data_IF_100010468542
#
_entry.id   IF_100010468542
#
_cell.length_a   1.000
_cell.length_b   1.000
_cell.length_c   1.000
_cell.angle_alpha   90.00
_cell.angle_beta   90.00
_cell.angle_gamma   90.00
#
_symmetry.space_group_name_H-M   'P 1'
#
loop_
_entity.id
_entity.type
_entity.pdbx_description
1 polymer ?
#
# COMPACT_ATOMS: atom_id res chain seq x y z
N UNK A 1 -18.52 -21.07 -40.86
CA UNK A 1 -18.84 -22.23 -40.87
C UNK A 1 -17.41 -23.12 -39.72
N UNK A 2 -18.06 -23.59 -38.59
CA UNK A 2 -17.51 -24.67 -38.14
C UNK A 2 -15.98 -24.49 -37.81
N UNK A 3 -15.70 -24.40 -36.78
CA UNK A 3 -15.24 -25.53 -34.90
C UNK A 3 -14.26 -26.18 -35.12
N UNK A 4 -13.35 -25.80 -34.75
CA UNK A 4 -11.91 -26.57 -34.04
C UNK A 4 -11.89 -27.09 -32.86
N UNK A 5 -12.78 -28.34 -33.10
CA UNK A 5 -12.36 -29.10 -31.79
C UNK A 5 -11.83 -30.35 -32.63
N UNK A 6 -11.10 -31.22 -31.96
CA UNK A 6 -10.66 -32.42 -32.07
C UNK A 6 -9.46 -33.14 -32.94
N UNK A 7 -8.50 -32.60 -32.15
CA UNK A 7 -7.29 -33.00 -32.42
C UNK A 7 -6.37 -32.63 -31.46
N UNK A 8 -5.59 -33.63 -30.98
CA UNK A 8 -5.12 -34.86 -31.08
C UNK A 8 -4.99 -35.61 -29.80
N UNK A 9 -5.74 -37.13 -30.20
CA UNK A 9 -4.84 -38.19 -29.34
C UNK A 9 -4.19 -39.20 -30.18
N UNK A 10 -3.12 -39.45 -29.34
CA UNK A 10 -2.33 -40.88 -30.19
C UNK A 10 -1.45 -40.57 -31.00
N UNK A 11 0.01 -40.66 -29.73
CA UNK A 11 1.25 -41.03 -30.12
C UNK A 11 1.89 -41.08 -29.18
N UNK A 12 2.39 -42.54 -28.65
CA UNK A 12 2.86 -43.67 -29.28
C UNK A 12 2.72 -44.41 -27.64
N UNK A 13 2.45 -45.70 -28.27
CA UNK A 13 3.00 -46.81 -26.84
C UNK A 13 4.41 -47.27 -27.37
N UNK A 14 5.67 -47.56 -26.76
CA UNK A 14 6.14 -49.46 -26.32
C UNK A 14 6.82 -49.39 -25.47
N UNK A 15 6.61 -50.15 -24.33
CA UNK A 15 7.61 -50.99 -23.87
C UNK A 15 8.51 -50.65 -22.86
N UNK A 16 8.63 -51.04 -21.75
CA UNK A 16 9.00 -52.29 -21.11
C UNK A 16 8.63 -52.61 -19.96
N UNK A 17 7.90 -53.85 -19.98
CA UNK A 17 7.36 -54.00 -18.79
C UNK A 17 8.86 -55.45 -18.43
N UNK A 18 9.21 -55.13 -16.83
CA UNK A 18 10.06 -56.00 -16.09
C UNK A 18 8.83 -56.59 -14.46
N UNK A 19 8.49 -57.70 -14.67
CA UNK A 19 8.11 -58.39 -13.61
C UNK A 19 9.49 -58.80 -12.68
N UNK A 20 9.65 -58.50 -10.93
CA UNK A 20 10.08 -59.23 -10.41
C UNK A 20 9.08 -59.42 -9.22
N UNK A 21 9.16 -60.37 -8.44
CA UNK A 21 8.09 -60.96 -7.86
C UNK A 21 8.75 -60.15 -6.12
N UNK A 22 8.19 -60.21 -4.74
CA UNK A 22 8.47 -60.19 -3.39
C UNK A 22 8.86 -61.31 -2.88
N UNK A 23 10.14 -61.12 -2.11
CA UNK A 23 10.60 -61.79 -0.70
C UNK A 23 10.25 -62.12 0.01
N UNK A 24 9.33 -62.47 1.06
CA UNK A 24 9.62 -62.17 2.40
C UNK A 24 10.21 -63.41 2.71
N UNK A 25 11.34 -62.84 3.83
CA UNK A 25 12.38 -63.75 5.00
C UNK A 25 11.78 -63.45 6.40
N UNK A 26 11.57 -63.93 6.79
CA UNK A 26 11.27 -64.24 8.17
C UNK A 26 12.70 -64.25 9.45
N UNK A 27 12.95 -63.47 10.55
CA UNK A 27 12.84 -63.82 11.44
C UNK A 27 13.94 -63.49 12.82
N UNK A 28 13.10 -63.54 14.25
CA UNK A 28 13.13 -62.71 15.32
C UNK A 28 14.48 -61.99 16.07
N UNK A 29 14.81 -61.28 16.57
CA UNK A 29 15.72 -61.47 17.34
C UNK A 29 15.27 -60.44 18.51
N UNK A 30 15.07 -61.46 19.45
CA UNK A 30 14.71 -60.89 20.93
C UNK A 30 15.87 -60.40 21.87
N UNK A 31 15.90 -59.06 21.99
CA UNK A 31 16.83 -58.34 23.03
C UNK A 31 16.05 -57.62 24.02
N UNK A 32 15.64 -58.61 25.25
CA UNK A 32 15.63 -58.33 26.81
C UNK A 32 16.40 -57.31 26.92
N UNK A 33 16.25 -55.77 27.43
CA UNK A 33 16.86 -55.25 28.52
C UNK A 33 15.70 -54.27 29.23
N UNK A 34 15.59 -54.98 30.44
CA UNK A 34 15.13 -54.35 31.35
C UNK A 34 15.74 -52.88 32.23
N UNK A 35 14.97 -52.07 32.26
CA UNK A 35 15.47 -51.00 33.20
C UNK A 35 14.36 -50.41 33.95
N UNK A 36 14.39 -50.58 35.13
CA UNK A 36 13.49 -50.35 36.06
C UNK A 36 13.44 -48.70 36.23
N UNK A 37 12.89 -47.79 36.00
CA UNK A 37 12.27 -46.88 37.04
C UNK A 37 10.80 -46.06 36.89
N UNK A 38 10.17 -46.13 37.91
CA UNK A 38 8.70 -45.84 38.44
C UNK A 38 8.52 -44.44 37.70
N UNK A 39 7.42 -44.38 36.96
CA UNK A 39 6.55 -43.24 36.34
C UNK A 39 4.72 -43.73 37.10
N UNK A 40 4.82 -42.48 38.33
CA UNK A 40 3.26 -43.20 38.43
C UNK A 40 2.23 -42.61 37.60
N UNK A 41 1.69 -43.89 37.01
CA UNK A 41 0.16 -43.75 36.16
C UNK A 41 -0.57 -42.47 36.96
N UNK A 42 -1.07 -41.62 36.90
CA UNK A 42 -2.01 -40.91 37.05
C UNK A 42 -2.77 -40.72 35.43
N UNK A 43 -3.92 -42.35 35.52
CA UNK A 43 -4.47 -42.50 34.12
C UNK A 43 -5.64 -41.40 34.27
N UNK A 44 -5.46 -40.15 33.50
CA UNK A 44 -6.18 -39.62 33.44
C UNK A 44 -7.40 -39.79 32.54
N UNK A 45 -8.45 -40.25 32.65
CA UNK A 45 -9.96 -41.07 32.51
C UNK A 45 -9.96 -40.00 31.07
N UNK A 46 -10.13 -40.97 29.75
CA UNK A 46 -10.35 -39.97 28.58
C UNK A 46 -11.57 -40.04 28.78
N UNK A 47 -11.82 -38.67 27.99
CA UNK A 47 -14.06 -38.19 28.24
C UNK A 47 -14.43 -39.50 27.19
N UNK A 48 -15.37 -40.21 27.80
CA UNK A 48 -15.71 -41.31 27.33
C UNK A 48 -16.88 -40.75 25.93
N UNK A 49 -16.28 -41.07 24.81
CA UNK A 49 -16.56 -40.63 23.07
C UNK A 49 -18.19 -41.13 23.54
N UNK A 50 -18.78 -40.63 23.70
CA UNK A 50 -19.98 -40.36 23.58
C UNK A 50 -20.46 -40.66 21.79
N UNK A 51 -21.08 -41.97 21.67
CA UNK A 51 -21.24 -41.89 20.15
C UNK A 51 -22.46 -41.44 19.81
N UNK A 52 -21.52 -40.33 19.33
CA UNK A 52 -22.42 -38.78 18.49
C UNK A 52 -23.35 -39.83 17.37
N UNK A 53 -24.64 -39.69 17.98
CA UNK A 53 -25.78 -39.96 16.56
C UNK A 53 -25.79 -39.29 15.55
N UNK A 54 -25.22 -40.45 14.63
CA UNK A 54 -25.23 -39.85 12.98
C UNK A 54 -25.86 -39.10 12.38
N UNK A 55 -26.84 -37.66 12.47
CA UNK A 55 -27.47 -36.93 11.81
C UNK A 55 -27.13 -37.24 10.50
N UNK A 56 -28.05 -37.52 9.60
CA UNK A 56 -27.80 -37.67 8.02
C UNK A 56 -28.07 -36.24 7.64
N UNK A 57 -26.75 -35.50 8.00
CA UNK A 57 -26.26 -34.57 7.16
C UNK A 57 -26.54 -34.27 6.04
N UNK A 58 -26.94 -33.22 5.72
CA UNK A 58 -27.95 -32.64 3.66
C UNK A 58 -26.59 -32.84 3.13
N UNK A 59 -26.43 -33.11 2.22
CA UNK A 59 -25.00 -33.72 0.75
C UNK A 59 -24.83 -32.34 0.63
N UNK A 60 -25.52 -31.68 0.90
CA UNK A 60 -24.78 -29.85 0.04
C UNK A 60 -23.88 -29.61 1.70
N UNK A 61 -24.46 -29.77 2.90
CA UNK A 61 -23.14 -29.25 4.30
C UNK A 61 -22.08 -30.30 3.93
N UNK A 62 -22.15 -31.70 3.88
CA UNK A 62 -21.00 -32.18 3.16
C UNK A 62 -20.01 -31.98 2.43
N UNK A 63 -20.66 -31.36 1.01
CA UNK A 63 -19.52 -30.92 0.22
C UNK A 63 -19.11 -29.97 0.85
N UNK A 64 -19.99 -28.66 1.93
CA UNK A 64 -19.46 -27.47 1.91
C UNK A 64 -17.71 -27.82 2.70
N UNK A 65 -18.34 -28.59 4.07
CA UNK A 65 -17.10 -29.14 5.20
C UNK A 65 -16.05 -29.56 4.38
N UNK A 66 -16.16 -30.71 3.46
CA UNK A 66 -15.34 -31.50 1.75
C UNK A 66 -14.57 -30.27 1.33
N UNK A 67 -15.31 -29.03 1.06
CA UNK A 67 -14.30 -27.86 -0.05
C UNK A 67 -13.91 -27.03 1.45
N UNK A 68 -13.83 -26.80 2.32
CA UNK A 68 -13.28 -26.20 3.31
C UNK A 68 -11.77 -26.94 3.57
N UNK A 69 -12.14 -28.51 4.16
CA UNK A 69 -11.13 -29.20 4.47
C UNK A 69 -10.01 -29.33 3.29
N UNK A 70 -10.59 -29.26 2.01
CA UNK A 70 -9.65 -29.19 0.46
C UNK A 70 -8.73 -27.79 0.50
N UNK A 71 -9.68 -26.60 1.05
CA UNK A 71 -8.96 -25.42 1.11
C UNK A 71 -7.46 -25.44 2.10
N UNK A 72 -8.03 -26.16 3.13
CA UNK A 72 -7.25 -26.06 4.15
C UNK A 72 -5.91 -26.84 4.22
N UNK A 73 -5.91 -28.09 3.48
CA UNK A 73 -5.00 -29.50 2.99
C UNK A 73 -4.06 -28.12 1.75
N UNK A 74 -5.08 -27.74 0.72
CA UNK A 74 -4.01 -27.17 -0.18
C UNK A 74 -3.30 -25.79 0.45
N UNK A 75 -3.99 -24.63 1.08
CA UNK A 75 -3.00 -23.96 1.79
C UNK A 75 -2.11 -24.24 2.31
N UNK A 76 -1.79 -25.19 3.15
CA UNK A 76 -0.91 -26.37 4.04
C UNK A 76 -0.05 -26.57 3.25
N UNK A 77 -0.28 -27.41 1.46
CA UNK A 77 0.89 -27.78 0.64
C UNK A 77 1.20 -26.12 0.07
N UNK A 78 0.69 -25.28 0.16
CA UNK A 78 1.33 -24.30 -0.45
C UNK A 78 2.38 -23.37 -0.08
N UNK A 79 1.85 -23.52 1.50
CA UNK A 79 3.14 -22.89 2.22
C UNK A 79 4.29 -23.68 2.55
N UNK A 80 4.34 -24.97 2.48
CA UNK A 80 5.43 -26.50 2.18
C UNK A 80 6.27 -25.83 1.12
N UNK A 81 5.76 -25.72 -0.22
CA UNK A 81 5.77 -25.63 -1.82
C UNK A 81 6.86 -24.28 -1.00
N UNK A 82 6.14 -22.71 -0.85
CA UNK A 82 6.73 -21.56 -0.88
C UNK A 82 7.99 -21.65 0.34
N UNK A 83 7.93 -22.76 1.40
CA UNK A 83 9.09 -22.55 2.32
C UNK A 83 10.41 -23.39 1.54
N UNK A 84 10.14 -24.32 0.74
CA UNK A 84 11.18 -25.36 0.44
C UNK A 84 11.83 -24.15 -0.99
N UNK A 85 10.85 -23.54 -1.73
CA UNK A 85 11.07 -22.81 -2.61
C UNK A 85 12.21 -21.69 -2.42
N UNK A 86 11.59 -21.20 -1.39
CA UNK A 86 12.71 -19.75 -0.81
C UNK A 86 14.30 -19.89 -0.95
N UNK A 87 13.67 -21.30 0.18
CA UNK A 87 15.69 -22.32 0.39
C UNK A 87 16.30 -23.05 -0.92
N UNK A 88 15.67 -23.31 -2.20
CA UNK A 88 16.48 -23.37 -3.08
C UNK A 88 16.55 -22.29 -3.94
N UNK A 89 15.66 -21.00 -3.67
CA UNK A 89 16.07 -19.90 -4.37
C UNK A 89 17.55 -18.91 -3.76
N UNK A 90 17.51 -19.04 -2.40
CA UNK A 90 18.67 -18.57 -1.39
C UNK A 90 19.41 -19.34 -2.24
N UNK A 91 19.79 -20.71 -2.15
CA UNK A 91 20.91 -21.21 -2.10
C UNK A 91 21.78 -21.21 -4.14
N UNK A 92 20.01 -20.84 -4.94
CA UNK A 92 20.68 -20.50 -6.20
C UNK A 92 21.41 -18.66 -5.88
N UNK A 93 21.27 -18.18 -5.16
CA UNK A 93 21.69 -16.52 -5.07
C UNK A 93 23.14 -16.87 -4.16
N UNK A 94 23.42 -18.04 -3.58
CA UNK A 94 24.62 -18.25 -2.74
C UNK A 94 23.87 -17.15 -1.45
N UNK A 95 22.83 -17.12 -0.83
CA UNK A 95 22.51 -16.38 0.05
C UNK A 95 22.02 -17.15 1.00
N UNK A 96 22.04 -16.78 2.72
CA UNK A 96 21.43 -17.80 4.06
C UNK A 96 19.96 -17.66 3.66
N UNK A 97 19.47 -18.76 3.91
CA UNK A 97 17.88 -19.01 3.58
C UNK A 97 17.19 -18.67 4.76
N UNK A 98 18.23 -18.44 5.61
CA UNK A 98 17.01 -18.06 7.06
C UNK A 98 16.80 -16.52 7.39
N UNK A 99 17.94 -15.67 6.77
CA UNK A 99 18.21 -14.16 6.70
C UNK A 99 17.27 -13.43 5.19
N UNK A 100 17.30 -14.70 4.23
CA UNK A 100 16.51 -14.18 3.17
C UNK A 100 15.27 -13.58 3.21
N UNK A 101 15.16 -12.31 2.88
CA UNK A 101 14.20 -11.54 2.82
C UNK A 101 12.49 -11.68 2.21
N UNK A 102 11.32 -11.26 2.18
CA UNK A 102 10.56 -11.17 0.70
C UNK A 102 11.20 -10.01 -0.63
N UNK A 103 11.85 -9.08 -0.03
CA UNK A 103 12.55 -8.22 -0.95
C UNK A 103 13.95 -8.65 -1.66
N UNK A 104 14.45 -9.67 -1.40
CA UNK A 104 15.74 -10.47 -1.74
C UNK A 104 14.74 -11.15 -2.60
N UNK A 105 13.67 -11.96 -1.95
CA UNK A 105 13.08 -12.87 -3.44
C UNK A 105 12.76 -12.16 -4.90
N UNK A 106 11.89 -11.31 -4.69
CA UNK A 106 11.82 -10.01 -5.15
C UNK A 106 12.74 -9.64 -6.80
N UNK A 107 13.68 -9.57 -5.76
CA UNK A 107 15.02 -9.05 -6.65
C UNK A 107 15.73 -10.29 -7.27
N UNK A 108 15.66 -11.45 -6.45
CA UNK A 108 16.05 -12.85 -7.21
C UNK A 108 15.45 -12.90 -8.46
N UNK A 109 14.06 -13.02 -8.45
CA UNK A 109 13.06 -13.41 -9.78
C UNK A 109 13.32 -12.09 -10.63
N UNK A 110 13.57 -11.07 -10.48
CA UNK A 110 13.30 -10.31 -11.69
C UNK A 110 14.47 -10.29 -12.13
N UNK A 111 15.72 -10.92 -11.50
CA UNK A 111 17.27 -11.25 -12.43
C UNK A 111 17.04 -12.47 -13.00
N UNK A 112 16.49 -13.47 -12.33
CA UNK A 112 16.42 -14.95 -13.14
C UNK A 112 15.26 -15.14 -13.97
N UNK A 113 14.09 -14.04 -13.94
CA UNK A 113 13.15 -13.82 -14.62
C UNK A 113 12.41 -12.80 -15.14
N UNK A 114 13.44 -11.83 -16.30
CA UNK A 114 13.08 -10.54 -16.34
C UNK A 114 12.31 -10.63 -17.43
N UNK A 115 11.19 -9.76 -16.83
CA UNK A 115 9.60 -9.39 -17.41
C UNK A 115 9.84 -8.04 -17.60
N UNK A 116 9.62 -7.74 -19.17
CA UNK A 116 9.32 -6.12 -19.36
C UNK A 116 8.34 -5.27 -19.64
N UNK A 117 6.98 -6.14 -19.07
CA UNK A 117 5.53 -6.19 -18.57
C UNK A 117 5.31 -4.95 -18.22
N UNK A 118 4.63 -3.97 -18.47
CA UNK A 118 3.88 -2.65 -17.37
C UNK A 118 3.46 -2.84 -16.34
N UNK A 119 2.19 -3.81 -16.19
CA UNK A 119 1.94 -4.30 -15.35
C UNK A 119 2.24 -5.56 -14.44
N UNK A 120 2.60 -4.57 -13.56
CA UNK A 120 3.37 -5.63 -12.46
C UNK A 120 3.35 -6.79 -11.55
N UNK A 121 1.32 -6.63 -11.54
CA UNK A 121 0.51 -8.13 -11.11
C UNK A 121 0.89 -9.07 -12.28
N UNK A 122 1.10 -9.14 -13.73
CA UNK A 122 1.31 -9.70 -14.57
C UNK A 122 2.69 -10.44 -14.48
N UNK A 123 3.65 -10.11 -13.81
CA UNK A 123 4.84 -10.33 -13.91
C UNK A 123 4.94 -11.74 -12.95
N UNK A 124 6.27 -12.69 -13.02
CA UNK A 124 6.30 -13.17 -12.40
C UNK A 124 6.68 -12.70 -11.06
N UNK A 125 6.42 -13.36 -9.99
CA UNK A 125 6.23 -12.95 -8.38
C UNK A 125 6.29 -14.33 -7.90
N UNK A 126 6.86 -14.78 -6.86
CA UNK A 126 6.59 -15.78 -5.65
C UNK A 126 6.73 -15.18 -4.11
N UNK A 127 5.38 -15.38 -3.59
CA UNK A 127 5.11 -15.06 -2.14
C UNK A 127 4.60 -15.78 -1.40
N UNK A 128 4.54 -15.26 -1.02
CA UNK A 128 3.58 -16.13 0.62
C UNK A 128 1.62 -16.44 0.21
N UNK A 129 1.34 -17.58 0.19
CA UNK A 129 0.26 -17.91 -0.50
C UNK A 129 -0.91 -17.57 -0.18
N UNK A 130 -0.80 -16.81 0.84
CA UNK A 130 -1.69 -15.84 2.28
C UNK A 130 -2.10 -14.82 1.42
N UNK A 131 -0.84 -13.99 0.72
CA UNK A 131 -0.87 -12.67 0.19
C UNK A 131 -1.05 -12.95 -1.32
N UNK A 132 -1.47 -13.97 -2.32
CA UNK A 132 -1.35 -14.19 -3.53
C UNK A 132 -3.17 -14.89 -3.38
N UNK A 133 -3.50 -15.64 -2.59
CA UNK A 133 -4.56 -16.71 -2.78
C UNK A 133 -5.75 -15.79 -1.76
N UNK A 134 -6.83 -15.55 -1.88
CA UNK A 134 -7.47 -14.84 -1.65
C UNK A 134 -8.61 -15.36 -0.04
N UNK A 135 -8.08 -14.67 0.82
CA UNK A 135 -8.76 -15.16 2.26
C UNK A 135 -10.01 -15.97 2.32
N UNK A 136 -10.79 -16.86 2.72
CA UNK A 136 -12.26 -17.67 2.74
C UNK A 136 -12.62 -17.74 4.01
N UNK A 137 -13.54 -17.58 4.46
CA UNK A 137 -14.31 -17.46 5.73
C UNK A 137 -13.72 -19.55 5.70
N UNK A 138 -13.44 -19.80 7.56
CA UNK A 138 -13.38 -20.80 7.94
C UNK A 138 -15.00 -22.00 7.72
N UNK A 139 -15.10 -23.32 8.31
CA UNK A 139 -16.15 -23.78 8.41
C UNK A 139 -17.00 -23.18 8.99
N UNK A 140 -18.37 -22.07 9.12
CA UNK A 140 -19.03 -22.13 9.92
C UNK A 140 -20.06 -22.80 11.00
N UNK A 141 -19.90 -23.88 10.55
CA UNK A 141 -20.42 -25.30 11.63
C UNK A 141 -19.92 -26.57 11.49
N UNK A 142 -19.95 -27.38 12.89
CA UNK A 142 -19.51 -28.36 12.82
C UNK A 142 -20.05 -29.84 11.55
N UNK A 143 -19.79 -30.73 11.58
CA UNK A 143 -20.00 -32.14 11.19
C UNK A 143 -21.83 -32.64 11.22
N UNK A 144 -22.15 -31.86 12.53
CA UNK A 144 -23.31 -32.32 12.85
C UNK A 144 -24.40 -31.36 12.44
N UNK A 145 -24.29 -30.37 11.49
CA UNK A 145 -25.42 -29.51 11.68
C UNK A 145 -25.03 -27.76 12.57
N UNK A 146 -24.61 -28.18 13.52
CA UNK A 146 -24.58 -26.93 14.35
C UNK A 146 -23.67 -25.84 14.09
N UNK A 147 -23.88 -24.62 14.13
CA UNK A 147 -23.30 -23.50 13.82
C UNK A 147 -22.48 -22.89 14.74
N UNK A 148 -21.12 -22.62 14.15
CA UNK A 148 -20.39 -22.12 15.32
C UNK A 148 -20.57 -20.77 16.51
N UNK A 149 -21.31 -19.66 15.25
CA UNK A 149 -21.67 -18.42 15.69
C UNK A 149 -22.71 -18.21 15.91
N UNK A 150 -23.07 -17.55 17.26
CA UNK A 150 -24.72 -17.64 17.51
C UNK A 150 -25.44 -16.70 16.22
N UNK A 151 -25.19 -15.92 15.57
CA UNK A 151 -25.09 -14.44 14.35
C UNK A 151 -25.53 -15.51 13.25
N UNK A 152 -24.99 -16.79 13.20
CA UNK A 152 -25.33 -17.28 11.62
C UNK A 152 -26.25 -17.27 10.74
N UNK A 153 -27.42 -17.46 11.38
CA UNK A 153 -28.37 -17.33 10.69
C UNK A 153 -28.91 -15.56 9.81
N UNK A 154 -28.37 -14.75 10.55
CA UNK A 154 -28.32 -13.71 9.82
C UNK A 154 -27.90 -13.48 8.35
N UNK A 155 -27.42 -14.17 7.68
CA UNK A 155 -26.87 -14.60 6.37
C UNK A 155 -25.27 -13.72 6.31
N UNK A 156 -24.95 -12.42 6.71
CA UNK A 156 -23.80 -12.10 7.50
C UNK A 156 -23.04 -12.24 8.46
N UNK A 157 -23.31 -13.21 9.37
CA UNK A 157 -22.64 -13.30 10.84
C UNK A 157 -21.40 -11.94 11.30
N UNK A 158 -20.31 -12.26 10.50
CA UNK A 158 -19.29 -11.08 10.93
C UNK A 158 -19.75 -9.94 11.00
N UNK A 159 -20.32 -9.45 10.24
CA UNK A 159 -20.60 -7.75 9.52
C UNK A 159 -22.02 -7.64 11.35
N UNK A 160 -22.84 -8.30 11.33
CA UNK A 160 -23.73 -9.17 12.48
C UNK A 160 -23.03 -9.06 13.79
N UNK A 161 -21.96 -9.60 14.03
CA UNK A 161 -21.50 -9.75 15.03
C UNK A 161 -20.44 -7.86 15.41
N UNK A 162 -19.69 -7.27 14.62
CA UNK A 162 -19.48 -6.19 14.31
C UNK A 162 -20.35 -4.32 15.06
N UNK A 163 -21.20 -4.89 14.94
CA UNK A 163 -22.08 -4.21 15.15
C UNK A 163 -23.23 -4.39 16.44
N UNK A 164 -23.30 -5.43 16.87
CA UNK A 164 -23.63 -6.04 17.92
C UNK A 164 -22.81 -5.58 19.12
N UNK A 165 -21.10 -5.76 18.91
CA UNK A 165 -19.82 -5.54 19.63
C UNK A 165 -19.59 -4.05 19.58
N UNK A 166 -20.42 -3.35 18.35
CA UNK A 166 -20.38 -2.09 18.65
C UNK A 166 -21.17 -1.38 19.97
N UNK A 167 -22.10 -2.10 19.69
CA UNK A 167 -23.54 -1.82 20.53
C UNK A 167 -22.91 -1.99 22.38
N UNK A 168 -22.53 -3.36 22.23
CA UNK A 168 -21.78 -3.86 23.43
C UNK A 168 -21.47 -2.57 24.21
N UNK A 169 -19.76 -2.45 23.65
CA UNK A 169 -19.16 -1.13 23.71
C UNK A 169 -19.63 0.21 24.50
N UNK A 170 -20.44 0.43 23.70
CA UNK A 170 -21.59 1.52 24.00
C UNK A 170 -22.52 1.59 24.93
N UNK A 171 -22.70 0.32 25.17
CA UNK A 171 -23.27 -0.18 26.43
C UNK A 171 -22.65 -0.22 27.63
N UNK A 172 -21.23 -0.86 27.66
CA UNK A 172 -20.45 -0.63 28.43
C UNK A 172 -20.10 0.62 29.02
N UNK A 173 -19.57 1.29 28.30
CA UNK A 173 -19.45 2.87 28.09
C UNK A 173 -20.48 3.75 29.12
N UNK A 174 -21.78 3.50 28.59
CA UNK A 174 -22.87 4.34 29.20
C UNK A 174 -23.11 3.90 30.80
N UNK A 175 -23.43 2.23 30.86
CA UNK A 175 -22.92 1.71 32.38
C UNK A 175 -21.83 2.43 33.16
N UNK A 176 -20.96 2.85 32.91
CA UNK A 176 -19.51 3.35 33.29
C UNK A 176 -19.62 4.80 33.25
N UNK A 177 -20.77 5.29 32.54
CA UNK A 177 -21.23 7.04 32.57
C UNK A 177 -21.89 7.13 33.96
N UNK A 178 -22.67 6.30 33.79
CA UNK A 178 -23.54 5.78 34.72
C UNK A 178 -23.30 5.85 36.60
N UNK A 179 -21.88 5.23 36.71
CA UNK A 179 -21.27 4.90 37.91
C UNK A 179 -20.09 6.22 38.06
N UNK A 180 -19.69 6.88 36.75
CA UNK A 180 -19.20 8.05 37.12
C UNK A 180 -20.28 9.18 37.56
N UNK A 181 -21.34 8.97 37.05
CA UNK A 181 -22.31 10.58 37.42
C UNK A 181 -22.55 9.84 39.51
N UNK A 182 -22.97 8.77 39.29
CA UNK A 182 -23.19 8.39 40.80
C UNK A 182 -22.09 9.08 41.78
N UNK A 183 -21.23 9.13 41.30
CA UNK A 183 -19.69 9.48 41.91
C UNK A 183 -19.52 11.05 41.77
N UNK A 184 -19.95 12.47 41.09
CA UNK A 184 -20.33 12.99 40.93
C UNK A 184 -18.99 13.27 40.09
N UNK A 185 -18.29 13.15 39.55
CA UNK A 185 -17.21 12.87 38.49
C UNK A 185 -17.45 13.35 37.09
N UNK A 186 -16.92 14.03 36.49
CA UNK A 186 -17.06 14.75 35.30
C UNK A 186 -16.18 14.35 34.64
N UNK A 187 -16.54 13.86 33.16
CA UNK A 187 -15.43 13.72 31.90
C UNK A 187 -14.55 14.55 32.03
N UNK A 188 -12.87 14.20 31.62
CA UNK A 188 -12.45 14.72 31.60
C UNK A 188 -11.95 14.74 30.36
N UNK A 189 -12.13 16.49 29.52
CA UNK A 189 -12.29 16.50 28.43
C UNK A 189 -11.19 16.30 27.75
N UNK A 190 -9.87 16.68 27.97
CA UNK A 190 -8.36 16.00 27.49
C UNK A 190 -8.28 14.62 27.46
N UNK A 191 -9.56 13.30 27.45
CA UNK A 191 -9.07 11.97 27.35
C UNK A 191 -9.80 11.96 26.25
N UNK A 192 -10.60 13.02 25.44
CA UNK A 192 -11.25 12.34 24.61
C UNK A 192 -10.74 12.28 23.11
N UNK A 193 -10.86 10.95 22.62
CA UNK A 193 -10.15 10.43 21.29
C UNK A 193 -10.07 11.62 20.30
N UNK A 194 -9.20 12.37 19.70
CA UNK A 194 -9.09 12.87 18.69
C UNK A 194 -9.04 12.60 17.38
N UNK A 195 -9.86 12.36 16.28
CA UNK A 195 -10.22 12.02 15.37
C UNK A 195 -9.36 12.51 13.95
N UNK A 196 -8.97 13.72 14.27
CA UNK A 196 -8.22 14.48 12.86
C UNK A 196 -7.53 13.84 12.22
N UNK A 197 -6.53 13.06 12.92
CA UNK A 197 -5.34 12.39 12.30
C UNK A 197 -5.68 10.90 11.73
N UNK A 198 -6.76 10.42 11.95
CA UNK A 198 -7.37 9.23 11.13
C UNK A 198 -8.66 9.02 10.66
N UNK A 199 -9.14 8.30 9.43
CA UNK A 199 -9.81 7.89 9.06
C UNK A 199 -10.59 6.71 9.00
N UNK A 200 -11.49 6.48 8.86
CA UNK A 200 -12.34 4.85 8.93
C UNK A 200 -11.66 4.25 7.61
N UNK A 201 -11.49 2.74 7.59
CA UNK A 201 -11.08 2.07 6.88
C UNK A 201 -12.52 2.16 5.82
N UNK A 202 -11.94 1.88 4.30
CA UNK A 202 -12.65 2.21 3.47
C UNK A 202 -13.59 0.74 3.54
N UNK A 203 -14.29 0.60 2.67
CA UNK A 203 -15.36 -0.49 2.39
C UNK A 203 -14.64 -1.61 1.91
N UNK A 204 -14.09 -1.52 0.90
CA UNK A 204 -12.86 -2.80 0.53
C UNK A 204 -11.71 -3.24 1.49
N UNK A 205 -11.98 -2.43 2.63
CA UNK A 205 -10.72 -3.23 3.64
C UNK A 205 -11.56 -3.51 4.63
N UNK A 206 -12.77 -2.90 4.94
CA UNK A 206 -13.92 -3.65 5.89
C UNK A 206 -14.15 -5.06 5.51
N UNK A 207 -14.80 -5.20 4.03
CA UNK A 207 -14.98 -6.29 3.73
C UNK A 207 -14.04 -7.62 3.39
N UNK A 208 -12.54 -7.17 3.45
CA UNK A 208 -11.49 -8.40 3.86
C UNK A 208 -11.19 -8.19 5.06
N UNK A 209 -11.52 -7.40 5.91
CA UNK A 209 -11.18 -8.02 7.50
C UNK A 209 -12.77 -8.97 7.63
N UNK A 210 -14.13 -8.52 7.23
CA UNK A 210 -14.77 -9.66 7.83
C UNK A 210 -14.65 -10.57 6.79
N UNK A 211 -14.56 -10.82 5.56
CA UNK A 211 -14.35 -12.13 4.68
C UNK A 211 -16.05 -12.21 4.49
N UNK A 212 -16.83 -10.67 4.21
CA UNK A 212 -17.83 -10.90 3.60
C UNK A 212 -18.40 -9.60 2.99
N UNK A 213 -18.95 -9.31 1.67
CA UNK A 213 -19.12 -8.73 0.95
C UNK A 213 -20.34 -7.58 1.72
N UNK A 214 -20.40 -6.20 1.74
CA UNK A 214 -20.95 -5.46 1.97
C UNK A 214 -22.03 -4.67 0.73
N UNK A 215 -22.77 -4.14 1.19
CA UNK A 215 -23.55 -2.81 0.60
C UNK A 215 -22.96 -1.74 1.09
N UNK A 216 -22.80 -0.23 -0.10
CA UNK A 216 -22.83 1.07 0.64
C UNK A 216 -23.74 1.19 1.92
N UNK A 217 -24.68 1.23 1.53
CA UNK A 217 -25.66 1.31 2.72
C UNK A 217 -25.39 0.72 4.04
N UNK A 218 -24.99 -0.29 4.06
CA UNK A 218 -24.14 -1.34 5.45
C UNK A 218 -22.91 -0.32 5.73
N UNK A 219 -22.18 -0.06 4.86
CA UNK A 219 -20.84 0.43 5.30
C UNK A 219 -21.31 1.66 5.97
N UNK A 220 -21.90 2.31 5.60
CA UNK A 220 -22.88 3.90 5.90
C UNK A 220 -23.09 3.82 7.21
N UNK A 221 -24.24 3.25 7.40
CA UNK A 221 -24.31 2.48 8.74
C UNK A 221 -23.70 1.72 9.73
N UNK A 222 -22.65 1.04 9.11
CA UNK A 222 -21.52 0.54 10.10
C UNK A 222 -20.43 2.15 10.65
N UNK A 223 -20.30 3.15 9.54
CA UNK A 223 -19.64 4.35 9.94
C UNK A 223 -20.56 5.19 10.89
N UNK A 224 -22.01 5.31 11.17
CA UNK A 224 -22.87 6.07 11.48
C UNK A 224 -22.94 5.56 13.20
N UNK A 225 -22.74 4.44 13.04
CA UNK A 225 -22.15 3.13 14.86
C UNK A 225 -20.72 3.88 15.34
N UNK A 226 -19.85 3.58 14.45
CA UNK A 226 -18.69 4.08 15.06
C UNK A 226 -18.72 5.56 15.29
N UNK A 227 -18.95 6.21 14.58
CA UNK A 227 -19.19 8.01 14.94
C UNK A 227 -19.66 7.99 15.95
N UNK A 228 -21.05 7.43 16.55
CA UNK A 228 -22.02 7.29 17.76
C UNK A 228 -20.70 6.75 19.01
N UNK A 229 -19.92 5.93 19.07
CA UNK A 229 -18.97 5.56 19.64
C UNK A 229 -17.90 5.97 19.64
N UNK A 230 -17.24 7.31 19.29
CA UNK A 230 -16.53 8.01 19.27
C UNK A 230 -17.07 9.27 19.96
N UNK A 231 -18.04 9.42 19.38
CA UNK A 231 -18.60 10.78 20.36
C UNK A 231 -18.91 10.55 21.84
N UNK A 232 -18.93 9.75 22.28
CA UNK A 232 -19.00 8.87 23.64
C UNK A 232 -18.13 9.88 24.24
N UNK A 233 -18.53 10.53 25.66
CA UNK A 233 -17.28 10.80 26.44
C UNK A 233 -15.91 10.20 26.92
N UNK A 234 -16.76 9.23 27.08
CA UNK A 234 -15.26 8.06 27.56
C UNK A 234 -14.57 7.03 26.33
N UNK A 235 -15.05 7.39 25.63
CA UNK A 235 -14.32 6.95 24.02
C UNK A 235 -12.61 6.05 24.19
N UNK A 236 -11.93 6.98 25.21
CA UNK A 236 -10.68 6.48 25.13
C UNK A 236 -10.51 4.97 25.60
N UNK A 237 -11.43 4.26 26.42
CA UNK A 237 -11.19 3.02 26.95
C UNK A 237 -11.08 1.91 26.18
N UNK A 238 -11.79 2.60 25.12
CA UNK A 238 -12.22 1.41 23.92
C UNK A 238 -11.42 1.76 22.71
N UNK A 239 -10.47 2.27 22.79
CA UNK A 239 -9.47 2.80 21.68
C UNK A 239 -8.76 1.76 20.96
N UNK A 240 -8.66 0.88 21.52
CA UNK A 240 -8.44 -0.43 21.07
C UNK A 240 -9.07 -0.92 19.58
N UNK A 241 -10.11 -0.80 20.19
CA UNK A 241 -11.26 -1.51 19.06
C UNK A 241 -11.29 -0.47 18.35
N UNK A 242 -11.65 0.64 18.78
CA UNK A 242 -11.59 2.33 17.59
C UNK A 242 -10.18 1.90 16.13
N UNK A 243 -9.54 1.61 17.08
CA UNK A 243 -8.02 1.79 16.36
C UNK A 243 -7.87 0.49 15.51
N UNK A 244 -8.53 -0.62 15.50
CA UNK A 244 -8.37 -1.69 14.21
C UNK A 244 -9.02 -1.08 12.80
N UNK A 245 -10.49 0.02 13.31
CA UNK A 245 -10.93 0.14 12.27
C UNK A 245 -10.60 1.52 11.65
N UNK A 246 -9.36 2.44 12.63
CA UNK A 246 -8.94 3.39 11.90
C UNK A 246 -7.71 2.82 11.15
N UNK A 247 -7.37 3.86 9.81
CA UNK A 247 -6.01 4.68 9.00
C UNK A 247 -5.39 5.26 9.90
N UNK A 248 -4.18 5.62 9.73
CA UNK A 248 -3.59 7.01 10.11
C UNK A 248 -3.66 8.06 8.65
N UNK A 249 -4.41 9.11 8.75
CA UNK A 249 -3.94 9.88 7.18
C UNK A 249 -2.42 10.14 7.64
N UNK A 250 -1.81 9.64 6.52
CA UNK A 250 -0.44 10.22 6.56
C UNK A 250 -0.24 11.64 6.02
N UNK A 251 -0.31 12.62 6.75
CA UNK A 251 -0.43 14.01 6.39
C UNK A 251 1.18 14.03 5.57
N UNK A 252 0.66 14.41 4.23
CA UNK A 252 2.10 14.41 3.49
C UNK A 252 2.15 15.84 3.98
N UNK A 253 2.31 16.50 5.17
CA UNK A 253 3.29 17.82 4.30
C UNK A 253 4.35 17.60 4.26
N UNK A 254 4.52 18.10 3.42
CA UNK A 254 5.79 17.80 2.26
C UNK A 254 6.33 19.21 3.12
N UNK A 255 6.90 19.55 3.92
CA UNK A 255 7.72 20.19 5.07
C UNK A 255 9.37 19.76 3.44
N UNK A 256 9.05 20.12 2.51
CA UNK A 256 10.55 20.21 1.52
C UNK A 256 11.78 20.80 2.56
N UNK A 257 12.39 19.50 2.89
CA UNK A 257 13.70 19.88 3.38
C UNK A 257 14.68 20.86 2.70
N UNK A 258 14.65 22.08 3.41
CA UNK A 258 15.45 23.30 2.56
C UNK A 258 17.03 23.14 1.96
N UNK A 259 17.04 22.98 0.57
CA UNK A 259 18.32 22.74 0.36
C UNK A 259 19.87 23.63 1.17
N UNK A 260 20.90 23.19 2.10
CA UNK A 260 21.38 23.66 3.00
C UNK A 260 22.59 24.24 1.88
N UNK A 261 23.20 25.91 2.35
CA UNK A 261 23.77 26.47 1.49
C UNK A 261 25.45 26.19 1.72
N UNK A 262 25.60 26.11 0.39
CA UNK A 262 27.03 26.09 0.27
C UNK A 262 27.79 27.40 0.29
N UNK A 263 29.25 27.29 0.78
CA UNK A 263 29.94 28.38 0.30
C UNK A 263 31.08 28.50 -0.52
N UNK A 264 30.76 29.12 -1.44
CA UNK A 264 32.08 29.69 -2.20
C UNK A 264 33.43 29.99 -1.59
N UNK A 265 34.51 29.83 -3.30
CA UNK A 265 36.09 30.14 -2.17
C UNK A 265 35.63 31.94 -1.66
N UNK A 266 34.98 32.42 -1.71
CA UNK A 266 34.99 34.16 -1.82
C UNK A 266 34.33 34.08 -0.49
N UNK A 267 33.74 33.02 0.52
CA UNK A 267 32.45 32.71 1.67
C UNK A 267 30.99 33.11 1.54
N UNK A 268 30.89 33.75 0.18
CA UNK A 268 29.53 33.74 -0.33
C UNK A 268 28.31 32.26 -0.33
N UNK A 269 27.74 32.46 0.64
CA UNK A 269 26.57 31.12 0.37
C UNK A 269 25.66 31.36 -1.16
N UNK A 270 25.73 30.08 -1.19
CA UNK A 270 25.23 29.83 -2.88
C UNK A 270 23.98 28.54 -2.46
N UNK A 271 23.34 28.69 -3.36
CA UNK A 271 22.55 26.95 -3.59
C UNK A 271 22.14 27.19 -5.02
N UNK A 272 22.56 25.87 -5.63
CA UNK A 272 22.62 25.52 -6.95
C UNK A 272 21.21 24.48 -6.88
N UNK A 273 20.32 25.27 -7.89
CA UNK A 273 19.06 24.00 -8.29
C UNK A 273 18.89 23.66 -9.72
N UNK A 274 19.54 22.45 -10.11
CA UNK A 274 19.72 21.92 -10.74
C UNK A 274 18.41 21.27 -11.53
N UNK A 275 18.16 20.87 -12.66
CA UNK A 275 17.37 20.32 -14.04
C UNK A 275 15.57 21.13 -13.82
N UNK A 276 15.60 22.24 -13.34
CA UNK A 276 14.20 23.17 -13.70
C UNK A 276 13.98 23.04 -14.79
N UNK A 277 12.81 22.29 -14.73
CA UNK A 277 11.82 22.16 -15.61
C UNK A 277 10.74 22.87 -16.37
N UNK A 278 10.26 23.77 -18.02
CA UNK A 278 9.71 23.92 -18.45
C UNK A 278 9.51 23.47 -19.56
N UNK A 279 8.42 23.32 -20.23
CA UNK A 279 8.24 22.37 -21.98
C UNK A 279 9.07 21.54 -21.66
N UNK A 280 9.93 21.79 -22.61
CA UNK A 280 11.61 20.95 -23.41
C UNK A 280 12.52 21.64 -22.98
N UNK A 281 12.24 22.91 -22.20
CA UNK A 281 13.29 23.64 -21.81
C UNK A 281 14.19 23.10 -20.29
N UNK A 282 15.21 23.41 -20.37
CA UNK A 282 16.31 22.59 -19.02
C UNK A 282 16.87 23.79 -18.22
N UNK A 283 17.14 24.46 -16.98
CA UNK A 283 17.89 25.39 -16.76
C UNK A 283 18.61 24.85 -15.39
N UNK A 284 19.46 25.46 -14.99
CA UNK A 284 20.56 25.14 -13.84
C UNK A 284 20.43 26.50 -13.53
N UNK A 285 20.29 26.59 -12.09
CA UNK A 285 19.93 27.91 -11.40
C UNK A 285 20.72 28.41 -9.88
N UNK A 286 21.77 28.98 -10.15
CA UNK A 286 22.71 29.47 -8.80
C UNK A 286 22.22 30.82 -8.49
N UNK A 287 21.90 30.46 -7.10
CA UNK A 287 21.29 31.70 -6.71
C UNK A 287 22.48 32.01 -5.02
N UNK A 288 23.46 33.09 -5.38
CA UNK A 288 24.23 33.97 -4.46
C UNK A 288 24.11 34.94 -3.29
N UNK A 289 24.23 34.65 -2.47
CA UNK A 289 24.23 35.50 -1.12
C UNK A 289 25.38 36.16 -0.08
N UNK A 290 25.63 37.11 -0.16
CA UNK A 290 25.36 38.56 -0.29
C UNK A 290 25.82 38.76 -1.87
N UNK A 291 24.69 39.59 -2.82
CA UNK A 291 25.07 39.13 -4.44
C UNK A 291 24.26 41.15 -4.87
N UNK A 292 25.01 41.40 -5.75
CA UNK A 292 24.69 42.99 -6.02
C UNK A 292 23.48 43.23 -7.10
N UNK A 293 22.71 42.51 -7.49
CA UNK A 293 21.07 42.08 -8.13
C UNK A 293 21.84 41.79 -9.54
N UNK A 294 23.10 41.28 -9.80
CA UNK A 294 23.80 41.06 -11.02
C UNK A 294 23.10 39.33 -11.55
N UNK A 295 22.10 39.36 -13.27
CA UNK A 295 21.56 38.24 -13.31
C UNK A 295 22.40 38.02 -14.59
N UNK A 296 22.90 36.59 -14.27
CA UNK A 296 23.72 36.07 -15.85
C UNK A 296 23.36 34.82 -16.14
N UNK A 297 22.30 34.91 -17.64
CA UNK A 297 21.83 34.17 -18.05
C UNK A 297 22.86 33.35 -19.51
N UNK A 298 23.49 32.24 -19.20
CA UNK A 298 24.62 31.54 -20.33
C UNK A 298 25.69 32.63 -20.68
N UNK A 299 26.52 33.25 -19.64
CA UNK A 299 27.33 34.38 -19.55
C UNK A 299 26.98 35.25 -20.22
N UNK A 300 25.38 35.75 -20.45
CA UNK A 300 25.20 36.88 -20.90
C UNK A 300 24.21 37.85 -19.81
N UNK A 301 24.01 38.90 -20.23
CA UNK A 301 23.09 39.54 -18.96
C UNK A 301 22.08 39.32 -19.00
N UNK A 302 20.41 39.91 -18.22
CA UNK A 302 19.54 39.43 -18.81
C UNK A 302 18.76 40.06 -20.00
N UNK A 303 19.38 40.61 -20.51
CA UNK A 303 19.38 41.76 -22.16
C UNK A 303 19.16 39.90 -23.23
N UNK A 304 19.76 38.75 -22.71
CA UNK A 304 19.45 37.55 -23.15
C UNK A 304 17.94 37.37 -23.59
N UNK A 305 16.80 37.73 -23.57
CA UNK A 305 15.66 37.68 -23.16
C UNK A 305 15.62 39.32 -24.18
N UNK A 306 15.22 38.81 -25.40
CA UNK A 306 14.76 40.44 -26.19
C UNK A 306 13.47 41.14 -26.01
N UNK A 307 12.59 39.81 -25.18
CA UNK A 307 10.84 40.32 -25.12
C UNK A 307 11.22 40.66 -23.42
N UNK A 308 10.41 41.79 -23.04
CA UNK A 308 10.09 42.35 -21.91
C UNK A 308 9.41 41.47 -20.83
N UNK A 309 7.95 40.38 -21.39
CA UNK A 309 7.83 39.37 -20.77
C UNK A 309 8.55 38.94 -20.30
N UNK A 310 9.60 38.13 -20.71
CA UNK A 310 10.23 37.06 -20.45
C UNK A 310 11.19 37.79 -19.43
N UNK A 311 11.80 39.04 -19.28
CA UNK A 311 12.29 39.28 -17.94
C UNK A 311 11.23 39.35 -16.78
N UNK A 312 10.47 40.07 -17.25
CA UNK A 312 9.44 39.87 -15.53
C UNK A 312 9.13 39.14 -15.01
N UNK A 313 9.19 37.28 -15.95
CA UNK A 313 8.85 36.14 -15.02
C UNK A 313 10.52 36.31 -14.33
N UNK A 314 11.90 36.73 -15.06
CA UNK A 314 12.59 36.64 -14.11
C UNK A 314 12.98 36.93 -12.96
N UNK A 315 12.28 38.32 -13.05
CA UNK A 315 12.43 39.18 -12.03
C UNK A 315 11.26 39.01 -10.88
N UNK A 316 10.09 38.54 -10.97
CA UNK A 316 8.84 38.17 -10.67
C UNK A 316 9.38 37.57 -9.08
N UNK A 317 9.95 36.35 -8.87
CA UNK A 317 10.59 35.80 -7.52
C UNK A 317 11.16 36.48 -6.56
N UNK A 318 11.96 37.64 -7.22
CA UNK A 318 12.87 38.55 -6.72
C UNK A 318 12.29 39.68 -5.75
N UNK A 319 11.38 39.97 -6.80
CA UNK A 319 10.65 41.30 -6.25
C UNK A 319 9.25 40.94 -4.98
N UNK A 320 8.88 39.60 -5.45
CA UNK A 320 7.38 39.06 -4.46
C UNK A 320 8.41 38.35 -3.40
N UNK A 321 9.61 38.54 -2.77
CA UNK A 321 10.46 38.02 -1.79
C UNK A 321 11.08 39.18 -1.36
N UNK A 322 11.27 40.44 -1.46
CA UNK A 322 12.07 41.37 -1.39
C UNK A 322 13.29 41.43 -1.55
N UNK A 323 14.26 40.57 -2.46
CA UNK A 323 15.62 40.27 -2.30
C UNK A 323 16.01 40.65 -3.78
N UNK A 324 15.53 41.50 -4.77
CA UNK A 324 15.78 42.80 -5.23
C UNK A 324 17.16 43.25 -5.25
N UNK A 325 18.47 42.92 -5.56
CA UNK A 325 19.64 43.96 -5.59
C UNK A 325 20.67 43.59 -4.06
N UNK A 326 19.75 41.84 -3.63
CA UNK A 326 20.49 41.57 -2.80
C UNK A 326 21.23 39.93 -2.66
N UNK A 327 20.85 39.68 -4.25
CA UNK A 327 21.00 38.37 -4.79
C UNK A 327 22.13 38.45 -5.97
N UNK A 328 22.92 37.29 -6.27
CA UNK A 328 23.24 37.39 -7.25
C UNK A 328 22.95 36.19 -8.28
N UNK A 329 22.62 35.95 -9.86
CA UNK A 329 21.70 34.66 -9.60
C UNK A 329 22.89 34.30 -11.26
N UNK A 330 23.14 33.25 -11.61
CA UNK A 330 23.56 32.83 -12.43
C UNK A 330 22.93 31.41 -13.10
N UNK A 331 22.25 31.49 -14.22
CA UNK A 331 21.95 30.54 -15.13
C UNK A 331 22.27 30.06 -16.25
N UNK A 332 22.36 28.76 -16.25
CA UNK A 332 22.63 27.96 -17.52
C UNK A 332 21.28 27.49 -17.86
N UNK A 333 21.07 27.71 -18.99
CA UNK A 333 19.47 27.10 -19.95
C UNK A 333 19.80 26.48 -21.02
N UNK A 334 19.33 25.33 -21.47
CA UNK A 334 19.45 24.58 -22.59
C UNK A 334 17.67 24.12 -23.59
N UNK A 335 17.34 24.15 -24.21
CA UNK A 335 16.59 23.82 -25.19
C UNK A 335 15.02 24.36 -24.92
N UNK A 336 14.30 24.14 -25.37
CA UNK A 336 12.61 24.62 -25.37
C UNK A 336 13.22 25.90 -26.32
N UNK A 337 12.25 27.41 -25.97
CA UNK A 337 11.92 28.41 -26.52
C UNK A 337 12.16 29.74 -25.37
N UNK A 338 12.33 30.72 -25.66
CA UNK A 338 12.83 31.85 -24.78
C UNK A 338 11.41 32.12 -23.34
N UNK A 339 10.25 32.00 -23.85
CA UNK A 339 9.43 32.36 -23.08
C UNK A 339 9.22 30.94 -22.01
N UNK A 340 9.67 29.58 -22.24
CA UNK A 340 9.81 28.30 -21.87
C UNK A 340 10.87 28.87 -20.72
N UNK A 341 12.23 28.94 -21.19
CA UNK A 341 13.61 29.31 -20.38
C UNK A 341 13.13 30.01 -19.42
N UNK A 342 12.70 31.66 -19.89
CA UNK A 342 12.31 32.43 -18.96
C UNK A 342 11.71 31.66 -17.49
N UNK A 343 10.88 30.80 -17.97
CA UNK A 343 10.06 30.13 -16.93
C UNK A 343 10.46 29.09 -15.91
N UNK A 344 11.60 28.48 -16.93
CA UNK A 344 12.31 27.33 -15.98
C UNK A 344 13.26 28.06 -15.06
N UNK A 345 13.70 29.06 -15.72
CA UNK A 345 14.59 30.17 -14.99
C UNK A 345 13.95 30.62 -13.44
N UNK A 346 12.55 31.63 -13.31
CA UNK A 346 12.08 31.72 -13.01
C UNK A 346 11.35 30.12 -11.55
N UNK A 347 11.32 29.32 -12.06
CA UNK A 347 11.14 28.85 -11.14
C UNK A 347 12.29 27.90 -10.67
N UNK A 348 13.42 28.15 -10.82
CA UNK A 348 14.89 27.81 -10.55
C UNK A 348 15.29 28.84 -9.42
N UNK A 349 15.18 30.50 -9.46
CA UNK A 349 15.30 30.87 -8.78
C UNK A 349 14.31 31.14 -7.81
N UNK A 350 13.02 30.79 -7.81
CA UNK A 350 12.35 30.34 -6.50
C UNK A 350 12.07 29.03 -5.96
N UNK A 351 12.85 28.47 -6.04
CA UNK A 351 13.18 27.56 -5.53
C UNK A 351 14.78 27.27 -4.98
N UNK A 352 15.88 28.14 -4.98
CA UNK A 352 17.02 28.86 -4.74
C UNK A 352 16.79 29.46 -3.30
N UNK A 353 16.10 30.48 -3.66
CA UNK A 353 15.67 31.84 -2.95
C UNK A 353 15.35 30.66 -1.06
N UNK A 354 14.36 29.87 -1.49
CA UNK A 354 13.95 29.11 0.27
C UNK A 354 14.72 29.44 1.09
N UNK A 355 16.04 29.12 0.42
CA UNK A 355 17.29 28.67 2.03
C UNK A 355 17.66 30.25 2.37
N UNK A 356 17.45 31.17 1.63
CA UNK A 356 17.55 32.22 2.40
C UNK A 356 16.61 33.74 2.95
N UNK A 357 15.28 32.80 2.77
CA UNK A 357 14.29 33.46 3.17
C UNK A 357 13.54 33.03 4.50
N UNK A 358 12.89 33.20 4.90
CA UNK A 358 11.49 33.04 6.59
C UNK A 358 10.60 32.12 5.87
N UNK A 359 10.13 31.39 6.77
CA UNK A 359 9.42 30.47 6.37
C UNK A 359 7.83 31.29 5.83
N UNK A 360 7.29 32.23 6.43
CA UNK A 360 6.29 33.09 6.06
C UNK A 360 6.17 32.82 4.85
N UNK A 361 6.98 33.76 4.28
CA UNK A 361 7.52 34.08 2.74
C UNK A 361 7.58 33.38 2.08
N UNK A 362 8.42 31.89 2.32
CA UNK A 362 8.18 30.57 1.39
C UNK A 362 6.72 30.04 1.51
N UNK A 363 5.79 29.83 2.22
CA UNK A 363 4.13 29.86 2.69
C UNK A 363 4.01 30.92 1.44
N UNK A 364 3.89 32.05 1.48
CA UNK A 364 3.65 33.12 0.27
C UNK A 364 3.68 32.62 -1.41
N UNK A 365 5.26 32.62 -1.41
CA UNK A 365 5.44 31.65 -2.31
C UNK A 365 4.97 30.53 -2.93
N UNK A 366 4.20 29.57 -1.76
CA UNK A 366 3.79 28.76 -2.39
C UNK A 366 2.44 28.68 -3.08
N UNK A 367 1.49 29.47 -2.04
CA UNK A 367 0.11 29.91 -2.58
C UNK A 367 0.54 30.83 -3.83
N UNK A 368 1.24 31.84 -4.36
CA UNK A 368 1.59 32.59 -5.57
C UNK A 368 1.74 31.30 -6.69
N UNK A 369 2.08 30.28 -6.42
CA UNK A 369 2.80 29.18 -7.26
C UNK A 369 3.80 29.77 -7.60
N UNK A 370 5.12 29.96 -7.24
CA UNK A 370 6.15 30.53 -7.55
C UNK A 370 6.72 28.93 -7.46
N UNK A 371 6.72 28.43 -6.59
CA UNK A 371 7.38 26.90 -5.88
C UNK A 371 6.72 25.99 -7.23
N UNK A 372 5.66 26.03 -7.43
CA UNK A 372 4.88 24.69 -8.45
C UNK A 372 5.54 24.45 -9.87
N UNK A 373 5.78 23.23 -10.03
CA UNK A 373 6.53 23.11 -11.42
C UNK A 373 5.33 23.69 -12.45
N UNK A 374 5.37 24.14 -13.85
CA UNK A 374 4.03 23.67 -14.71
C UNK A 374 4.35 22.50 -15.35
N UNK A 375 3.60 21.22 -15.03
CA UNK A 375 3.63 20.41 -15.68
C UNK A 375 2.72 19.89 -17.27
N UNK A 376 2.21 21.53 -18.04
CA UNK A 376 1.77 21.60 -19.45
C UNK A 376 2.78 21.54 -20.49
N UNK A 377 2.57 20.13 -21.11
CA UNK A 377 3.53 19.80 -21.80
C UNK A 377 1.96 20.16 -23.45
N UNK A 378 3.21 20.03 -24.45
CA UNK A 378 2.43 19.85 -25.64
C UNK A 378 1.67 18.66 -26.07
N UNK A 379 0.53 18.40 -26.02
CA UNK A 379 0.02 16.98 -26.29
C UNK A 379 -0.01 16.46 -27.60
N UNK A 380 0.44 15.82 -27.95
CA UNK A 380 0.70 14.59 -29.20
C UNK A 380 -1.22 15.01 -30.13
N UNK A 381 -0.74 14.50 -31.41
CA UNK A 381 -1.25 14.40 -32.42
C UNK A 381 -2.06 13.41 -32.31
N UNK A 382 -3.60 13.47 -32.20
CA UNK A 382 -4.03 11.94 -32.88
C UNK A 382 -4.42 11.23 -33.63
N UNK A 383 -4.24 10.21 -34.63
CA UNK A 383 -4.53 9.65 -35.77
C UNK A 383 -5.89 9.70 -35.72
N UNK A 384 -6.54 10.44 -37.33
CA UNK A 384 -7.79 10.58 -37.43
C UNK A 384 -8.04 12.22 -37.26
N UNK A 385 -7.46 13.03 -36.23
CA UNK A 385 -7.45 14.00 -36.16
C UNK A 385 -6.82 15.25 -36.84
N UNK A 386 -6.87 16.31 -37.22
CA UNK A 386 -6.42 17.70 -37.79
C UNK A 386 -4.85 17.98 -36.48
N UNK A 387 -5.67 17.85 -35.36
CA UNK A 387 -4.58 18.45 -34.55
C UNK A 387 -4.47 17.06 -33.07
N UNK A 388 -4.21 17.76 -32.06
CA UNK A 388 -4.23 17.30 -30.82
C UNK A 388 -5.56 17.33 -30.15
N UNK A 389 -6.53 18.24 -30.35
CA UNK A 389 -8.17 18.58 -29.80
C UNK A 389 -8.62 18.74 -31.17
N UNK A 390 -8.55 19.58 -32.25
CA UNK A 390 -8.80 20.00 -33.45
C UNK A 390 -9.34 18.78 -34.16
N UNK A 391 -10.53 18.61 -34.36
CA UNK A 391 -11.00 17.39 -35.52
C UNK A 391 -11.10 18.03 -37.03
N UNK A 392 -11.66 16.92 -37.68
CA UNK A 392 -11.76 17.39 -39.04
C UNK A 392 -13.19 18.36 -39.10
N UNK A 393 -12.99 18.69 -40.39
CA UNK A 393 -14.23 19.67 -40.30
C UNK A 393 -15.42 18.41 -40.72
N UNK A 394 -16.15 18.29 -39.97
CA UNK A 394 -17.14 17.30 -39.97
C UNK A 394 -18.57 17.54 -41.09
N UNK A 395 -18.68 16.87 -42.34
CA UNK A 395 -19.54 16.73 -43.06
C UNK A 395 -20.89 15.62 -43.17
N UNK A 396 -21.84 16.44 -42.70
CA UNK A 396 -23.50 15.87 -42.34
C UNK A 396 -23.82 14.95 -43.50
N UNK A 397 -23.58 15.28 -44.65
CA UNK A 397 -24.20 14.85 -45.93
C UNK A 397 -23.38 14.44 -46.94
#
# INVERSE_FOLDING_TARGET
MLSIGELITKVQCLRLARTVAPLAARWPIVLSSRSTASESTAAVAAPAEQQKKVVKTSKAMKSYLERAKAHDEFMRIQNTEFKLGKRHLANMMGEDPETFSQDDIDRAIQYLFPSGLYDKRARPMMKPPEEVIPQRKAAEFDETGRPFHSMFYTSRPNYSKLLYDVVENINNLNGFEDRMMRKQLKPDESQKLEASGSEWIHKDALEKILLEDLTDTEYDNFVLAMERLLQHPYSYREQEFINRYRKPLLAKTDADQLPQPQFDADGRAFVTVYECLRKTARADVTVTVPGTGKITINGQDITYFEAIQSREQVLFPLVFADMVNKVDIVANVEGGGFAGQAGAIRWGIAMGLRSFVDADTIDRMRIAGLLQRDYRRRERKKPGQAGARRKYTWKKR
#
